data_IF_608814034530
#
_entry.id   IF_608814034530
#
_cell.length_a   1.000
_cell.length_b   1.000
_cell.length_c   1.000
_cell.angle_alpha   90.00
_cell.angle_beta   90.00
_cell.angle_gamma   90.00
#
_symmetry.space_group_name_H-M   'P 1'
#
loop_
_entity.id
_entity.type
_entity.pdbx_description
1 polymer ?
#
# COMPACT_ATOMS: atom_id res chain seq x y z
N UNK A 1 -66.17 33.67 -19.87
CA UNK A 1 -65.22 34.20 -19.21
C UNK A 1 -64.56 32.76 -18.39
N UNK A 2 -65.13 31.72 -18.48
CA UNK A 2 -64.61 30.97 -17.37
C UNK A 2 -63.31 29.61 -18.11
N UNK A 3 -63.34 29.88 -19.43
CA UNK A 3 -62.05 29.22 -20.20
C UNK A 3 -60.24 29.82 -20.00
N UNK A 4 -60.08 30.75 -19.35
CA UNK A 4 -58.85 30.61 -19.34
C UNK A 4 -58.04 30.57 -17.68
N UNK A 5 -58.79 30.41 -16.81
CA UNK A 5 -58.55 29.92 -15.37
C UNK A 5 -58.03 28.63 -15.73
N UNK A 6 -58.51 27.67 -16.48
CA UNK A 6 -58.34 26.36 -16.38
C UNK A 6 -56.82 26.13 -16.56
N UNK A 7 -56.73 26.91 -18.05
CA UNK A 7 -55.22 26.97 -17.86
C UNK A 7 -54.10 27.37 -17.19
N UNK A 8 -54.59 28.50 -16.57
CA UNK A 8 -53.25 29.29 -15.54
C UNK A 8 -53.16 27.83 -14.41
N UNK A 9 -54.24 27.26 -13.63
CA UNK A 9 -53.96 26.35 -12.75
C UNK A 9 -52.99 25.11 -13.21
N UNK A 10 -53.30 24.34 -14.48
CA UNK A 10 -52.35 23.22 -15.41
C UNK A 10 -51.06 23.74 -15.19
N UNK A 11 -50.90 24.97 -15.83
CA UNK A 11 -49.38 24.60 -15.57
C UNK A 11 -48.57 25.55 -14.85
N UNK A 12 -49.22 25.81 -13.64
CA UNK A 12 -48.76 25.51 -12.39
C UNK A 12 -48.64 24.64 -11.57
N UNK A 13 -49.21 23.54 -11.38
CA UNK A 13 -49.82 22.66 -11.17
C UNK A 13 -48.46 21.43 -12.03
N UNK A 14 -48.44 21.51 -13.16
CA UNK A 14 -47.10 20.65 -14.05
C UNK A 14 -45.58 21.12 -13.45
N UNK A 15 -45.61 22.31 -13.52
CA UNK A 15 -44.26 22.97 -12.88
C UNK A 15 -43.74 22.30 -11.32
N UNK A 16 -44.70 22.80 -10.23
CA UNK A 16 -44.87 22.34 -9.40
C UNK A 16 -44.10 20.62 -9.38
N UNK A 17 -44.72 19.88 -9.77
CA UNK A 17 -44.41 18.26 -9.85
C UNK A 17 -43.40 17.99 -10.55
N UNK A 18 -42.81 19.11 -11.41
CA UNK A 18 -41.38 18.86 -12.20
C UNK A 18 -40.21 19.47 -10.96
N UNK A 19 -40.37 20.52 -10.68
CA UNK A 19 -39.71 20.76 -9.30
C UNK A 19 -39.60 19.78 -8.30
N UNK A 20 -40.57 19.31 -7.66
CA UNK A 20 -40.39 18.03 -6.58
C UNK A 20 -39.52 17.41 -6.89
N UNK A 21 -39.99 16.86 -8.31
CA UNK A 21 -39.05 15.52 -8.82
C UNK A 21 -37.42 15.94 -9.12
N UNK A 22 -37.43 17.09 -9.43
CA UNK A 22 -35.86 17.83 -9.33
C UNK A 22 -35.38 17.91 -7.88
N UNK A 23 -36.10 18.62 -6.81
CA UNK A 23 -35.51 18.38 -5.40
C UNK A 23 -35.75 16.68 -5.12
N UNK A 24 -36.51 16.09 -5.22
CA UNK A 24 -36.01 14.68 -4.58
C UNK A 24 -34.90 13.83 -5.94
N UNK A 25 -34.88 14.24 -6.87
CA UNK A 25 -33.79 13.97 -7.02
C UNK A 25 -32.34 14.79 -6.92
N UNK A 26 -32.55 15.27 -6.36
CA UNK A 26 -31.16 16.06 -5.82
C UNK A 26 -30.69 15.70 -4.31
N UNK A 27 -32.19 15.56 -3.46
CA UNK A 27 -32.07 14.83 -1.95
C UNK A 27 -31.31 13.54 -2.17
N UNK A 28 -31.91 12.72 -2.57
CA UNK A 28 -31.50 11.23 -3.16
C UNK A 28 -29.74 11.32 -3.20
N UNK A 29 -29.06 12.20 -4.19
CA UNK A 29 -27.78 12.00 -4.70
C UNK A 29 -27.25 12.36 -3.71
N UNK A 30 -27.32 13.75 -2.33
CA UNK A 30 -26.73 13.67 -1.35
C UNK A 30 -27.06 13.11 -0.73
N UNK A 31 -28.06 11.80 -0.53
CA UNK A 31 -28.21 11.30 0.45
C UNK A 31 -26.99 9.77 0.25
N UNK A 32 -26.91 9.28 -0.43
CA UNK A 32 -25.47 8.87 -1.50
C UNK A 32 -24.37 8.86 -1.18
N UNK A 33 -24.13 10.11 -1.25
CA UNK A 33 -22.72 10.81 -1.45
C UNK A 33 -22.43 10.89 0.14
N UNK A 34 -23.42 11.37 1.05
CA UNK A 34 -23.01 11.39 2.55
C UNK A 34 -22.86 9.61 3.36
N UNK A 35 -23.94 8.76 2.40
CA UNK A 35 -23.66 7.48 3.19
C UNK A 35 -22.71 6.72 2.44
N UNK A 36 -21.57 7.14 1.25
CA UNK A 36 -20.50 6.54 0.77
C UNK A 36 -19.67 7.78 1.50
N UNK A 37 -19.54 9.03 2.04
CA UNK A 37 -18.00 9.20 2.81
C UNK A 37 -18.42 8.90 4.16
N UNK A 38 -19.33 8.19 4.83
CA UNK A 38 -19.61 7.62 5.99
C UNK A 38 -19.18 6.72 5.88
N UNK A 39 -19.52 5.41 5.23
CA UNK A 39 -19.35 4.02 4.48
C UNK A 39 -17.71 3.82 4.28
N UNK A 40 -16.72 4.88 3.71
CA UNK A 40 -15.25 5.23 3.57
C UNK A 40 -14.83 5.38 4.85
N UNK A 41 -15.11 6.32 5.59
CA UNK A 41 -15.17 6.89 6.94
C UNK A 41 -14.70 5.38 8.14
N UNK A 42 -16.11 5.03 8.02
CA UNK A 42 -16.50 3.80 8.90
C UNK A 42 -15.04 2.19 8.67
N UNK A 43 -15.08 2.42 7.30
CA UNK A 43 -14.21 1.35 7.06
C UNK A 43 -12.78 1.67 7.16
N UNK A 44 -11.86 3.13 7.19
CA UNK A 44 -10.66 3.34 7.65
C UNK A 44 -10.73 2.91 9.14
N UNK A 45 -11.67 3.73 10.08
CA UNK A 45 -11.60 3.37 11.37
C UNK A 45 -11.65 1.71 11.81
N UNK A 46 -12.61 1.38 11.28
CA UNK A 46 -12.35 -0.52 11.70
C UNK A 46 -11.58 -1.54 11.01
N UNK A 47 -10.55 -0.66 10.09
CA UNK A 47 -9.16 -1.98 9.57
C UNK A 47 -8.01 -1.23 9.99
N UNK A 48 -8.07 0.21 10.97
CA UNK A 48 -7.13 0.46 11.88
C UNK A 48 -6.90 -0.40 13.13
N UNK A 49 -5.19 -0.45 13.27
CA UNK A 49 -4.94 -1.13 14.31
C UNK A 49 -4.04 -0.09 15.01
N UNK A 50 -3.14 -0.66 16.33
CA UNK A 50 -2.60 -0.23 17.18
C UNK A 50 -1.02 -0.03 16.70
N UNK A 51 -0.84 -1.06 15.86
CA UNK A 51 0.54 -1.27 15.36
C UNK A 51 0.48 -2.10 14.14
N UNK A 52 1.94 -1.64 13.22
CA UNK A 52 1.57 -2.09 11.75
C UNK A 52 1.77 -3.57 11.66
N UNK A 53 2.55 -4.24 12.63
CA UNK A 53 2.42 -5.97 12.73
C UNK A 53 0.87 -6.28 13.23
N UNK A 54 -0.08 -5.43 13.54
CA UNK A 54 -1.49 -5.94 14.34
C UNK A 54 -1.83 -5.81 13.18
N UNK A 55 -1.66 -4.49 11.93
CA UNK A 55 -2.29 -4.61 10.85
C UNK A 55 -2.39 -5.59 10.02
N UNK A 56 -1.15 -6.10 9.91
CA UNK A 56 -0.80 -7.31 8.66
C UNK A 56 -1.44 -8.40 9.21
N UNK A 57 -1.46 -9.02 10.28
CA UNK A 57 -1.74 -10.10 10.97
C UNK A 57 -3.59 -9.84 11.03
N UNK A 58 -4.13 -9.15 10.66
CA UNK A 58 -5.29 -8.99 10.35
C UNK A 58 -6.16 -8.88 8.87
N UNK A 59 -4.93 -8.81 8.16
CA UNK A 59 -5.89 -8.59 6.91
C UNK A 59 -6.84 -10.33 6.28
N UNK A 60 -7.59 -9.87 5.85
CA UNK A 60 -8.45 -11.09 6.03
C UNK A 60 -8.47 -11.57 3.97
N UNK A 61 -7.49 -12.70 4.17
CA UNK A 61 -6.97 -13.84 3.41
C UNK A 61 -5.99 -12.90 2.34
N UNK A 62 -4.30 -12.53 3.12
CA UNK A 62 -4.01 -12.03 2.47
C UNK A 62 -3.41 -13.22 1.04
N UNK A 63 -2.84 -12.63 0.21
CA UNK A 63 -2.76 -12.77 -1.50
C UNK A 63 -1.29 -14.41 -0.53
N UNK A 64 -0.44 -13.96 0.59
CA UNK A 64 0.62 -14.46 0.84
C UNK A 64 0.42 -14.52 3.08
N UNK A 65 0.58 -15.86 3.05
CA UNK A 65 0.35 -16.09 4.64
C UNK A 65 1.67 -15.92 5.47
N UNK A 66 1.26 -14.71 6.26
CA UNK A 66 2.08 -14.41 7.33
C UNK A 66 2.78 -15.64 8.23
N UNK A 67 3.99 -15.77 8.45
CA UNK A 67 4.40 -16.83 8.65
C UNK A 67 5.58 -16.77 10.42
N UNK A 68 5.97 -15.54 9.64
CA UNK A 68 7.40 -14.99 10.71
C UNK A 68 8.02 -13.89 10.59
N UNK A 69 7.75 -12.56 11.61
CA UNK A 69 8.23 -11.45 11.27
C UNK A 69 9.60 -11.34 11.38
N UNK A 70 10.35 -10.69 10.56
CA UNK A 70 11.65 -10.53 10.53
C UNK A 70 11.99 -9.35 11.19
N UNK A 71 11.86 -8.34 10.46
CA UNK A 71 11.72 -6.81 11.28
C UNK A 71 10.38 -5.80 10.60
N UNK A 72 10.37 -4.77 11.10
CA UNK A 72 9.25 -3.18 11.30
C UNK A 72 10.25 -2.13 10.43
N UNK A 73 10.38 -1.60 9.31
CA UNK A 73 10.54 -0.19 9.20
C UNK A 73 9.79 0.72 9.41
N UNK A 74 9.94 2.03 10.25
CA UNK A 74 9.08 2.84 10.62
C UNK A 74 9.49 4.25 9.98
N UNK A 75 8.59 4.69 9.22
CA UNK A 75 8.58 6.01 8.69
C UNK A 75 8.01 7.18 9.40
N UNK A 76 7.53 8.29 9.09
CA UNK A 76 6.06 8.94 9.63
C UNK A 76 5.22 8.90 9.49
N UNK A 77 4.64 7.97 8.30
CA UNK A 77 3.39 7.91 7.80
C UNK A 77 3.63 6.04 7.35
N UNK A 78 4.27 5.80 7.31
CA UNK A 78 4.08 4.45 6.64
C UNK A 78 5.38 3.84 7.30
N UNK A 79 5.03 2.42 7.33
CA UNK A 79 5.69 1.15 7.59
C UNK A 79 5.72 -0.11 6.61
N UNK A 80 6.66 -0.41 6.74
CA UNK A 80 7.33 -1.93 6.04
C UNK A 80 7.88 -2.83 6.89
N UNK A 81 6.46 -4.15 7.25
CA UNK A 81 7.00 -5.33 7.83
C UNK A 81 7.52 -6.57 7.05
N UNK A 82 8.80 -6.68 7.32
CA UNK A 82 8.91 -8.07 6.43
C UNK A 82 8.75 -8.97 7.45
N UNK A 83 8.50 -10.08 6.32
CA UNK A 83 8.13 -11.35 6.63
C UNK A 83 8.38 -12.88 6.11
N UNK A 84 8.79 -13.62 6.76
CA UNK A 84 8.32 -14.95 6.19
C UNK A 84 7.00 -15.20 5.41
N UNK A 85 6.94 -16.04 4.08
CA UNK A 85 6.05 -16.58 3.79
C UNK A 85 5.67 -17.65 3.01
N UNK A 86 4.79 -18.69 2.72
CA UNK A 86 4.55 -19.59 1.90
C UNK A 86 3.92 -19.23 0.43
N UNK A 87 4.48 -19.50 -0.36
CA UNK A 87 3.84 -19.77 -1.63
C UNK A 87 3.56 -20.75 -2.20
N UNK A 88 2.37 -20.98 -3.00
CA UNK A 88 2.22 -22.10 -3.22
C UNK A 88 2.82 -23.71 -2.79
N UNK A 89 3.58 -24.70 -3.25
CA UNK A 89 4.92 -25.93 -3.30
C UNK A 89 6.08 -24.89 -2.34
N UNK A 90 6.38 -23.59 -2.56
CA UNK A 90 7.83 -23.12 -2.02
C UNK A 90 7.69 -23.50 -0.57
N UNK A 91 8.98 -23.92 0.21
CA UNK A 91 8.95 -23.90 1.21
C UNK A 91 8.92 -22.61 1.93
N UNK A 92 9.16 -22.43 3.50
CA UNK A 92 8.97 -21.58 4.33
C UNK A 92 10.11 -20.98 4.11
N UNK A 93 10.55 -19.84 2.95
CA UNK A 93 12.23 -19.44 2.59
C UNK A 93 11.60 -18.37 1.21
N UNK A 94 9.65 -17.39 1.24
CA UNK A 94 9.51 -16.36 0.54
C UNK A 94 9.67 -15.37 1.19
N UNK A 95 10.05 -14.43 0.84
CA UNK A 95 10.30 -13.22 1.97
C UNK A 95 9.61 -11.97 1.37
N UNK A 96 8.53 -11.58 1.85
CA UNK A 96 7.64 -10.60 1.19
C UNK A 96 8.26 -9.43 2.34
N UNK A 97 7.33 -8.18 2.02
CA UNK A 97 7.09 -7.00 2.62
C UNK A 97 5.63 -6.40 2.64
N UNK A 98 5.02 -6.20 4.11
CA UNK A 98 3.74 -5.33 4.23
C UNK A 98 4.11 -4.53 4.44
N UNK A 99 3.31 -3.51 3.17
CA UNK A 99 3.63 -1.77 3.32
C UNK A 99 1.68 -1.32 4.27
N UNK A 100 2.41 -0.55 5.38
CA UNK A 100 1.15 -0.38 6.14
C UNK A 100 1.08 1.10 6.14
N UNK A 101 0.21 2.01 6.25
CA UNK A 101 0.20 2.94 6.11
C UNK A 101 -0.86 4.04 7.71
N UNK A 102 0.08 4.92 7.97
CA UNK A 102 -0.68 5.46 9.18
C UNK A 102 -2.01 6.26 9.03
N UNK A 103 -2.95 6.23 9.38
CA UNK A 103 -3.60 7.45 9.30
C UNK A 103 -4.56 8.12 10.57
N UNK A 104 -5.41 8.50 11.27
CA UNK A 104 -5.54 9.43 12.10
C UNK A 104 -6.27 8.52 13.36
N UNK A 105 -6.99 6.63 13.07
CA UNK A 105 -7.24 5.80 13.80
C UNK A 105 -6.32 5.04 14.23
N UNK A 106 -5.19 4.96 13.37
CA UNK A 106 -4.03 3.76 13.66
C UNK A 106 -3.63 3.43 12.45
N UNK A 107 -2.97 2.30 12.55
CA UNK A 107 -2.03 1.49 11.52
C UNK A 107 -3.09 0.74 9.97
N UNK A 108 -3.20 0.66 8.78
CA UNK A 108 -3.93 0.24 8.30
C UNK A 108 -3.06 -0.25 7.01
N UNK A 109 -3.60 -1.64 6.66
CA UNK A 109 -2.55 -2.19 5.92
C UNK A 109 -2.63 -1.66 4.30
N UNK A 110 -2.51 -1.43 3.46
CA UNK A 110 -1.77 -0.68 1.80
C UNK A 110 -1.54 -2.03 1.04
N UNK A 111 -0.89 -2.49 1.09
CA UNK A 111 -0.55 -3.86 -0.39
C UNK A 111 0.74 -4.74 0.45
N UNK A 112 0.92 -5.98 -0.32
CA UNK A 112 1.87 -6.93 -0.03
C UNK A 112 2.93 -6.41 -0.91
N UNK A 113 3.97 -6.42 -1.11
CA UNK A 113 5.35 -6.46 -2.06
C UNK A 113 5.84 -7.75 -1.97
N UNK A 114 5.92 -8.53 -3.09
CA UNK A 114 7.10 -9.84 -2.91
C UNK A 114 8.10 -9.17 -3.39
N UNK A 115 9.27 -10.16 -2.66
CA UNK A 115 10.55 -10.18 -3.23
C UNK A 115 11.21 -11.14 -3.70
N UNK A 116 10.79 -12.30 -3.27
CA UNK A 116 11.21 -13.52 -3.66
C UNK A 116 11.68 -14.29 -2.68
N UNK A 117 12.31 -15.87 -3.21
CA UNK A 117 12.63 -16.79 -2.25
C UNK A 117 14.75 -16.14 -2.30
N UNK A 118 14.18 -16.66 -0.58
CA UNK A 118 15.68 -16.33 -0.25
C UNK A 118 16.76 -17.88 -0.45
N UNK A 119 17.34 -17.43 -1.49
CA UNK A 119 17.89 -18.15 -2.28
C UNK A 119 19.46 -16.85 -2.97
N UNK A 120 20.75 -17.64 -2.24
CA UNK A 120 22.18 -16.99 -3.00
C UNK A 120 21.60 -16.13 -4.77
N UNK A 121 21.43 -17.29 -5.68
CA UNK A 121 21.05 -16.76 -6.49
C UNK A 121 19.67 -15.60 -7.23
N UNK A 122 19.28 -15.54 -6.29
CA UNK A 122 18.34 -14.31 -5.98
C UNK A 122 19.01 -13.00 -5.79
N UNK A 123 20.09 -12.30 -5.12
CA UNK A 123 20.76 -11.60 -4.99
C UNK A 123 20.47 -10.83 -6.14
N UNK A 124 20.02 -9.10 -5.81
CA UNK A 124 19.83 -8.26 -6.91
C UNK A 124 18.56 -8.34 -6.98
N UNK A 125 18.19 -9.61 -6.89
CA UNK A 125 15.94 -9.32 -6.87
C UNK A 125 15.90 -8.21 -6.72
N UNK A 126 14.51 -7.59 -6.92
CA UNK A 126 14.04 -6.48 -6.43
C UNK A 126 12.69 -6.40 -6.97
N UNK A 127 11.52 -5.10 -6.03
CA UNK A 127 10.00 -5.46 -6.21
C UNK A 127 10.12 -3.85 -5.73
N UNK A 128 9.53 -3.12 -6.92
CA UNK A 128 8.81 -1.99 -6.44
C UNK A 128 8.13 -1.16 -6.86
N UNK A 129 7.20 0.13 -6.62
CA UNK A 129 6.47 0.95 -7.15
C UNK A 129 6.74 2.13 -6.61
N UNK A 130 6.32 3.20 -7.59
CA UNK A 130 6.19 4.83 -7.33
C UNK A 130 7.13 5.08 -6.38
N UNK A 131 7.63 5.21 -5.53
CA UNK A 131 8.69 5.34 -4.33
C UNK A 131 9.08 4.55 -3.30
N UNK A 132 8.98 3.39 -3.51
CA UNK A 132 10.01 2.33 -3.10
C UNK A 132 9.90 1.83 -3.66
N UNK A 133 10.97 0.47 -2.92
CA UNK A 133 11.82 -0.46 -3.84
C UNK A 133 12.38 -1.26 -2.29
N UNK A 134 12.68 -2.44 -2.55
CA UNK A 134 12.40 -3.97 -1.82
C UNK A 134 13.15 -4.44 -2.42
N UNK A 135 14.20 -5.02 -2.13
CA UNK A 135 15.27 -6.37 -2.53
C UNK A 135 15.89 -7.18 -1.38
N UNK A 136 16.62 -8.18 -2.42
CA UNK A 136 17.56 -9.17 -2.06
C UNK A 136 18.77 -8.74 -2.60
N UNK A 137 19.97 -8.95 -1.20
CA UNK A 137 21.65 -8.62 -1.33
C UNK A 137 22.31 -9.79 -0.86
N UNK A 138 23.28 -10.16 -1.01
CA UNK A 138 23.78 -10.87 -0.79
C UNK A 138 24.47 -10.69 0.96
N UNK A 139 24.82 -11.25 1.73
CA UNK A 139 25.38 -11.41 2.92
C UNK A 139 26.31 -10.54 3.30
N UNK A 140 27.43 -10.55 2.18
CA UNK A 140 28.47 -9.75 2.36
C UNK A 140 28.33 -8.43 2.03
N UNK A 141 27.06 -7.66 1.12
CA UNK A 141 26.69 -6.74 0.75
C UNK A 141 26.01 -5.40 2.11
N UNK A 142 27.36 -4.73 2.59
CA UNK A 142 26.67 -3.90 3.47
C UNK A 142 26.44 -2.78 3.20
N UNK A 143 26.22 -2.31 1.82
CA UNK A 143 25.51 -1.17 1.17
C UNK A 143 24.96 -0.77 -0.02
N UNK A 144 23.73 -0.69 0.15
CA UNK A 144 22.76 -0.32 -1.23
C UNK A 144 22.45 0.38 -2.01
N UNK A 145 23.29 1.37 -2.73
CA UNK A 145 22.79 2.56 -3.41
C UNK A 145 21.79 2.62 -4.49
N UNK A 146 21.45 3.57 -4.59
CA UNK A 146 20.39 3.94 -5.85
C UNK A 146 20.72 5.13 -6.16
N UNK A 147 21.52 5.69 -7.18
CA UNK A 147 22.23 7.07 -7.59
C UNK A 147 22.51 7.43 -6.15
N UNK A 148 22.39 8.92 -5.44
CA UNK A 148 22.52 9.14 -4.36
C UNK A 148 21.73 8.51 -2.83
N UNK A 149 20.65 7.86 -3.11
CA UNK A 149 20.22 7.43 -1.87
C UNK A 149 20.72 6.00 -1.93
N UNK A 150 20.94 5.79 -0.10
CA UNK A 150 21.07 4.71 0.21
C UNK A 150 19.82 3.60 0.84
N UNK A 151 20.06 2.39 0.94
CA UNK A 151 18.49 1.79 1.39
C UNK A 151 18.76 1.58 2.38
N UNK A 152 17.80 0.89 3.52
CA UNK A 152 18.06 0.41 4.49
C UNK A 152 18.28 -1.04 4.48
N UNK A 153 19.01 -1.77 5.20
CA UNK A 153 19.21 -2.96 5.49
C UNK A 153 18.87 -3.78 6.35
N UNK A 154 18.27 -5.20 6.11
CA UNK A 154 17.25 -5.77 6.98
C UNK A 154 18.14 -7.01 7.12
N UNK A 155 18.25 -7.29 8.00
CA UNK A 155 19.24 -8.43 8.34
C UNK A 155 18.19 -9.44 8.50
N UNK A 156 18.53 -10.78 7.80
CA UNK A 156 17.90 -12.01 7.54
C UNK A 156 18.36 -13.23 8.35
N UNK A 157 18.08 -13.48 9.46
CA UNK A 157 18.69 -14.59 10.26
C UNK A 157 19.49 -15.67 9.69
N UNK A 158 18.75 -16.82 8.83
CA UNK A 158 18.77 -17.40 7.94
C UNK A 158 19.45 -18.16 6.69
N UNK A 159 19.96 -16.77 5.87
CA UNK A 159 20.48 -17.92 4.71
C UNK A 159 21.54 -17.46 4.22
N UNK A 160 22.41 -16.73 4.88
CA UNK A 160 22.97 -15.95 3.90
C UNK A 160 23.17 -14.66 3.04
N UNK A 161 21.57 -13.88 3.26
CA UNK A 161 21.31 -13.32 2.01
C UNK A 161 20.72 -11.63 3.48
N UNK A 162 20.61 -10.34 3.08
CA UNK A 162 20.27 -9.06 3.73
C UNK A 162 18.92 -9.15 2.67
N UNK A 163 17.59 -8.68 3.12
CA UNK A 163 16.69 -7.45 2.37
C UNK A 163 17.11 -6.39 2.46
N UNK A 164 17.07 -5.35 1.63
CA UNK A 164 16.90 -3.92 1.32
C UNK A 164 15.91 -3.07 1.25
N UNK A 165 15.63 -1.88 1.43
CA UNK A 165 14.79 -0.94 1.24
C UNK A 165 15.19 0.74 0.84
N UNK A 166 14.55 1.04 -0.15
CA UNK A 166 14.61 2.49 -0.16
C UNK A 166 13.31 2.96 -0.01
N UNK A 167 12.65 3.61 0.81
CA UNK A 167 11.35 4.64 0.84
C UNK A 167 12.03 6.39 0.25
N UNK A 168 10.97 6.32 -0.62
CA UNK A 168 10.42 8.14 -0.96
C UNK A 168 11.85 8.28 -2.07
N UNK A 169 11.66 6.85 -3.20
CA UNK A 169 12.40 7.09 -3.91
C UNK A 169 12.17 8.26 -4.56
N UNK A 170 13.03 8.87 -5.61
CA UNK A 170 12.47 9.79 -6.55
C UNK A 170 12.27 9.30 -7.80
N UNK A 171 11.11 9.88 -8.37
CA UNK A 171 10.65 9.81 -9.65
C UNK A 171 11.70 9.78 -10.60
N UNK A 172 12.87 10.89 -10.69
CA UNK A 172 13.32 10.49 -11.40
C UNK A 172 14.73 9.44 -11.40
N UNK A 173 14.90 9.01 -10.35
CA UNK A 173 15.59 7.57 -10.30
C UNK A 173 15.04 6.24 -10.28
N UNK A 174 13.78 6.06 -10.59
CA UNK A 174 12.91 5.18 -10.51
C UNK A 174 13.01 4.72 -12.01
N UNK A 175 13.87 6.08 -12.97
CA UNK A 175 14.29 5.28 -14.94
C UNK A 175 14.89 4.58 -14.56
N UNK A 176 16.43 4.33 -13.38
CA UNK A 176 17.27 3.95 -13.37
C UNK A 176 16.92 2.39 -13.03
N UNK A 177 17.65 1.34 -13.59
CA UNK A 177 17.55 -0.08 -12.99
C UNK A 177 18.85 -0.62 -11.96
N UNK A 178 19.77 0.41 -12.27
CA UNK A 178 21.46 -0.28 -11.59
C UNK A 178 21.25 0.32 -10.06
N UNK A 179 21.53 -0.89 -9.57
CA UNK A 179 21.89 -0.66 -8.19
C UNK A 179 23.36 -0.99 -7.91
N UNK A 180 24.14 -0.35 -7.10
CA UNK A 180 25.52 -0.40 -6.77
C UNK A 180 25.09 -0.87 -5.53
N UNK A 181 26.11 -2.22 -5.59
CA UNK A 181 26.26 -3.25 -4.00
C UNK A 181 28.14 -3.15 -3.71
N UNK A 182 27.95 -2.66 -2.12
CA UNK A 182 29.29 -2.29 -1.80
C UNK A 182 29.60 -3.24 -0.49
N UNK A 183 30.59 -3.87 -0.51
CA UNK A 183 30.67 -4.18 0.78
C UNK A 183 31.52 -3.04 2.22
N UNK A 184 31.83 -3.88 3.33
CA UNK A 184 32.02 -3.33 4.42
C UNK A 184 33.54 -1.55 3.90
N UNK A 185 34.38 -2.16 2.90
CA UNK A 185 35.65 -1.61 2.74
C UNK A 185 35.33 -0.28 1.29
N UNK A 186 33.78 -0.70 1.04
CA UNK A 186 33.36 0.42 0.03
C UNK A 186 33.94 -0.23 -1.49
N UNK A 187 34.08 -1.59 -1.35
CA UNK A 187 34.16 -2.16 -3.15
C UNK A 187 32.95 -2.45 -3.23
N UNK A 188 32.74 -2.43 -4.84
CA UNK A 188 31.58 -2.85 -5.38
C UNK A 188 32.00 -4.02 -5.57
N UNK A 189 30.27 -5.06 -5.55
CA UNK A 189 30.23 -6.28 -5.25
C UNK A 189 29.59 -6.79 -6.64
N UNK A 190 29.64 -7.71 -6.97
CA UNK A 190 28.27 -8.56 -7.99
C UNK A 190 27.30 -8.71 -7.14
N UNK A 191 26.30 -8.70 -7.71
CA UNK A 191 25.09 -8.96 -6.91
C UNK A 191 24.35 -10.49 -7.43
#
# INVERSE_FOLDING_TARGET
MRRREIFSARNVTYRGETMKKIIIGIVAVVIMMVSALFFLENSKKNNSYSTPEEALSNVENPRLRVLEIIDTKLYDSVAYVFYYSEVSETPKNYLAAGKINKNKYGWRFDEIIGIGNIDENNAGMSSGKDNYIVGLASKEVEKVQFGIQEAELITIDSKGMKAFLFHDVEPDLMGHTDFGYFDKDGNELPY
#
